data_IF_504372106624
#
_entry.id   IF_504372106624
#
_cell.length_a   1.000
_cell.length_b   1.000
_cell.length_c   1.000
_cell.angle_alpha   90.00
_cell.angle_beta   90.00
_cell.angle_gamma   90.00
#
_symmetry.space_group_name_H-M   'P 1'
#
loop_
_entity.id
_entity.type
_entity.pdbx_description
1 polymer ?
#
# COMPACT_ATOMS: atom_id res chain seq x y z
N UNK A 1 42.71 -28.74 10.19
CA UNK A 1 42.60 -29.60 9.23
C UNK A 1 40.57 -30.01 9.91
N UNK A 2 39.78 -29.25 9.61
CA UNK A 2 38.54 -29.90 9.35
C UNK A 2 38.57 -31.14 8.71
N UNK A 3 38.62 -32.48 9.64
CA UNK A 3 39.01 -33.69 9.03
C UNK A 3 37.67 -34.31 7.89
N UNK A 4 38.34 -33.80 6.78
CA UNK A 4 37.12 -34.42 5.82
C UNK A 4 36.98 -35.94 5.97
N UNK A 5 37.90 -36.90 6.53
CA UNK A 5 37.85 -38.02 6.95
C UNK A 5 36.65 -38.56 7.38
N UNK A 6 35.74 -37.56 7.88
CA UNK A 6 34.22 -38.25 8.84
C UNK A 6 33.04 -38.23 8.33
N UNK A 7 33.18 -37.77 6.77
CA UNK A 7 31.90 -37.70 5.59
C UNK A 7 32.38 -38.57 3.92
N UNK A 8 31.36 -38.77 3.66
CA UNK A 8 31.52 -39.73 2.37
C UNK A 8 31.74 -38.21 1.36
N UNK A 9 32.34 -38.58 0.49
CA UNK A 9 32.76 -37.75 -0.75
C UNK A 9 31.41 -36.94 -1.39
N UNK A 10 30.28 -37.90 -1.13
CA UNK A 10 28.88 -37.44 -1.58
C UNK A 10 28.20 -37.23 -0.76
N UNK A 11 28.71 -37.10 0.58
CA UNK A 11 27.93 -36.51 1.51
C UNK A 11 28.28 -35.13 1.71
N UNK A 12 29.53 -34.68 1.46
CA UNK A 12 29.77 -33.24 0.99
C UNK A 12 29.52 -32.50 0.09
N UNK A 13 29.38 -33.35 -0.64
CA UNK A 13 29.40 -32.79 -2.55
C UNK A 13 27.64 -32.44 -1.81
N UNK A 14 26.50 -33.30 -2.02
CA UNK A 14 25.15 -32.93 -1.39
C UNK A 14 25.06 -32.06 -0.77
N UNK A 15 25.60 -31.47 0.57
CA UNK A 15 25.56 -30.76 1.62
C UNK A 15 25.71 -29.42 1.41
N UNK A 16 26.78 -29.11 0.05
CA UNK A 16 27.51 -27.78 -0.21
C UNK A 16 26.40 -27.54 -1.65
N UNK A 17 25.70 -28.79 -2.32
CA UNK A 17 24.87 -28.62 -3.71
C UNK A 17 23.32 -27.89 -2.60
N UNK A 18 23.27 -28.52 -1.76
CA UNK A 18 21.75 -28.11 -0.58
C UNK A 18 22.18 -26.83 -0.08
N UNK A 19 23.38 -26.31 0.34
CA UNK A 19 23.27 -25.14 0.96
C UNK A 19 23.35 -24.34 -0.47
N UNK A 20 23.86 -24.50 -1.56
CA UNK A 20 23.62 -23.54 -2.64
C UNK A 20 22.56 -23.49 -3.04
N UNK A 21 21.75 -24.62 -3.62
CA UNK A 21 20.80 -24.47 -3.67
C UNK A 21 19.21 -23.42 -3.23
N UNK A 22 19.69 -23.65 -1.80
CA UNK A 22 18.98 -22.95 -0.88
C UNK A 22 18.92 -21.24 -0.84
N UNK A 23 20.50 -20.97 -0.66
CA UNK A 23 21.09 -20.16 -1.14
C UNK A 23 20.52 -19.47 -2.18
N UNK A 24 20.41 -20.36 -3.68
CA UNK A 24 19.81 -19.46 -4.39
C UNK A 24 18.67 -19.34 -4.72
N UNK A 25 17.44 -19.96 -4.27
CA UNK A 25 16.59 -19.87 -3.90
C UNK A 25 16.04 -18.55 -3.06
N UNK A 26 16.87 -17.89 -1.85
CA UNK A 26 16.44 -17.06 -1.13
C UNK A 26 17.44 -15.86 -1.94
N UNK A 27 18.34 -16.03 -2.39
CA UNK A 27 18.78 -14.82 -3.54
C UNK A 27 17.60 -14.56 -4.73
N UNK A 28 17.29 -15.91 -5.05
CA UNK A 28 16.08 -15.39 -6.48
C UNK A 28 15.23 -14.31 -5.59
N UNK A 29 14.39 -15.00 -4.74
CA UNK A 29 13.25 -14.14 -4.02
C UNK A 29 13.76 -12.94 -3.53
N UNK A 30 15.01 -12.58 -3.14
CA UNK A 30 15.47 -11.33 -2.97
C UNK A 30 15.52 -10.29 -3.87
N UNK A 31 16.43 -10.73 -5.00
CA UNK A 31 16.01 -10.26 -6.57
C UNK A 31 14.91 -9.61 -7.16
N UNK A 32 14.00 -10.43 -6.92
CA UNK A 32 12.88 -10.37 -7.39
C UNK A 32 12.09 -9.20 -7.15
N UNK A 33 12.10 -9.06 -5.48
CA UNK A 33 11.82 -8.04 -4.97
C UNK A 33 12.42 -6.83 -5.14
N UNK A 34 13.58 -7.05 -4.98
CA UNK A 34 14.17 -5.78 -5.52
C UNK A 34 14.34 -5.29 -6.81
N UNK A 35 14.02 -6.04 -7.67
CA UNK A 35 13.40 -5.23 -8.86
C UNK A 35 12.20 -4.63 -9.00
N UNK A 36 11.30 -5.22 -8.06
CA UNK A 36 9.79 -4.42 -8.14
C UNK A 36 10.37 -3.60 -7.39
N UNK A 37 11.22 -2.62 -6.68
CA UNK A 37 11.10 -1.52 -5.93
C UNK A 37 11.29 -0.12 -6.99
N UNK A 38 11.72 -0.68 -8.14
CA UNK A 38 11.64 0.68 -8.80
C UNK A 38 9.88 0.67 -9.82
N UNK A 39 9.43 0.01 -9.71
CA UNK A 39 7.96 -0.25 -10.14
C UNK A 39 6.84 0.39 -9.41
N UNK A 40 5.98 1.11 -10.19
CA UNK A 40 5.15 1.39 -9.34
C UNK A 40 4.16 1.00 -8.37
N UNK A 41 4.05 -0.31 -8.37
CA UNK A 41 3.63 -1.23 -7.15
C UNK A 41 4.79 -2.04 -6.90
N UNK A 42 5.07 -1.80 -6.14
CA UNK A 42 6.38 -2.27 -5.56
C UNK A 42 6.12 -3.88 -4.55
N UNK A 43 6.90 -5.11 -4.50
CA UNK A 43 6.67 -5.91 -3.96
C UNK A 43 6.43 -5.11 -2.45
N UNK A 44 5.66 -6.11 -1.37
CA UNK A 44 5.28 -5.21 -0.38
C UNK A 44 5.21 -6.62 0.63
N UNK A 45 4.87 -6.56 1.74
CA UNK A 45 4.83 -7.82 2.61
C UNK A 45 3.24 -7.69 3.18
N UNK A 46 2.65 -6.54 2.93
CA UNK A 46 1.36 -6.30 3.90
C UNK A 46 0.20 -7.08 3.70
N UNK A 47 0.28 -7.20 2.74
CA UNK A 47 -1.70 -7.97 2.00
C UNK A 47 -0.86 -9.88 3.28
N UNK A 48 0.31 -10.39 3.22
CA UNK A 48 0.86 -11.13 3.95
C UNK A 48 0.95 -11.37 5.32
N UNK A 49 1.15 -10.18 5.88
CA UNK A 49 1.45 -10.19 7.70
C UNK A 49 -0.29 -9.73 7.94
N UNK A 50 -1.33 -8.87 6.95
CA UNK A 50 -2.63 -8.73 7.61
C UNK A 50 -3.41 -9.78 7.28
N UNK A 51 -2.77 -10.92 6.33
CA UNK A 51 -3.45 -12.09 6.42
C UNK A 51 -3.15 -13.19 7.38
N UNK A 52 -2.34 -12.85 8.01
CA UNK A 52 -1.58 -13.93 9.37
C UNK A 52 -2.78 -14.86 9.88
N UNK A 53 -2.24 -15.57 10.63
CA UNK A 53 -2.96 -16.85 11.32
C UNK A 53 -2.01 -17.14 12.06
N UNK A 54 -3.17 -18.20 13.17
CA UNK A 54 -2.67 -19.58 14.37
C UNK A 54 -1.87 -18.57 15.17
N UNK A 55 -1.60 -18.84 16.23
CA UNK A 55 -1.01 -18.47 17.41
C UNK A 55 0.01 -17.18 17.48
N UNK A 56 0.32 -17.02 16.52
CA UNK A 56 1.00 -15.74 16.29
C UNK A 56 0.64 -14.42 15.55
N UNK A 57 -0.60 -14.60 14.83
CA UNK A 57 -0.85 -14.19 13.89
C UNK A 57 -1.16 -12.42 14.65
N UNK A 58 -1.23 -12.00 16.11
CA UNK A 58 -1.06 -10.69 16.44
C UNK A 58 0.37 -10.06 16.43
N UNK A 59 1.22 -11.02 16.19
CA UNK A 59 2.79 -10.30 16.55
C UNK A 59 2.99 -10.09 14.90
N UNK A 60 2.45 -10.85 13.97
CA UNK A 60 2.67 -11.00 12.26
C UNK A 60 1.97 -9.69 11.93
N UNK A 61 0.56 -9.78 12.42
CA UNK A 61 -0.08 -8.42 11.87
C UNK A 61 0.02 -6.86 12.42
N UNK A 62 0.65 -6.81 13.49
CA UNK A 62 0.92 -5.55 14.70
C UNK A 62 2.31 -5.17 13.22
N UNK A 63 3.01 -6.28 13.11
CA UNK A 63 4.22 -5.29 12.07
C UNK A 63 3.63 -5.13 10.71
N UNK A 64 2.51 -4.82 10.28
CA UNK A 64 1.90 -3.82 9.00
C UNK A 64 1.37 -2.63 10.01
N UNK A 65 1.54 -2.45 10.94
CA UNK A 65 0.99 -1.31 11.28
C UNK A 65 -0.41 -0.95 11.64
N UNK A 66 -0.82 -0.97 10.00
CA UNK A 66 -2.47 -0.86 10.44
C UNK A 66 -3.30 -2.28 9.46
N UNK A 67 -3.31 -3.17 10.69
CA UNK A 67 -3.34 -5.03 9.96
C UNK A 67 -5.23 -4.87 9.63
N UNK A 68 -5.89 -3.58 9.59
CA UNK A 68 -7.14 -4.18 10.00
C UNK A 68 -7.44 -2.15 9.06
N UNK A 69 -6.60 -1.87 8.11
CA UNK A 69 -6.77 -0.52 7.49
C UNK A 69 -8.13 0.44 7.57
N UNK A 70 -7.83 -0.01 9.42
CA UNK A 70 -8.98 1.51 9.79
C UNK A 70 -8.29 2.70 9.72
N UNK A 71 -6.78 3.12 8.77
CA UNK A 71 -6.14 4.83 8.54
C UNK A 71 -6.80 4.49 7.43
N UNK A 72 -7.62 3.46 6.54
CA UNK A 72 -8.50 3.91 5.44
C UNK A 72 -9.90 4.86 5.77
N UNK A 73 -10.41 4.14 6.65
CA UNK A 73 -11.86 4.37 7.15
C UNK A 73 -11.76 5.46 7.91
N UNK A 74 -10.41 6.57 7.87
CA UNK A 74 -10.92 7.90 8.58
C UNK A 74 -10.05 9.06 7.74
N UNK A 75 -11.26 9.99 7.52
CA UNK A 75 -10.78 10.96 6.43
C UNK A 75 -10.01 11.93 6.71
N UNK A 76 -9.33 11.55 8.12
CA UNK A 76 -8.28 12.76 8.61
C UNK A 76 -7.44 12.30 7.96
N UNK A 77 -7.05 10.78 8.54
CA UNK A 77 -5.81 10.03 7.55
C UNK A 77 -5.56 10.20 6.52
N UNK A 78 -6.70 9.88 5.58
CA UNK A 78 -6.46 9.82 4.21
C UNK A 78 -6.10 11.23 3.83
N UNK A 79 -6.51 12.02 4.40
CA UNK A 79 -6.77 13.44 3.46
C UNK A 79 -4.59 13.81 3.92
N UNK A 80 -4.55 13.82 5.20
CA UNK A 80 -3.04 13.61 5.64
C UNK A 80 -1.94 13.12 5.05
N UNK A 81 -2.25 11.59 4.83
CA UNK A 81 -1.64 10.48 3.35
C UNK A 81 -1.37 11.76 2.48
N UNK A 82 -2.57 11.67 1.89
CA UNK A 82 -2.26 12.30 0.65
C UNK A 82 -1.51 14.16 0.43
N UNK A 83 -1.83 14.78 1.91
CA UNK A 83 -1.21 16.15 1.53
C UNK A 83 0.73 15.54 2.05
N UNK A 84 0.78 14.67 2.13
CA UNK A 84 2.24 13.81 2.45
C UNK A 84 2.43 13.67 1.07
N UNK A 85 1.48 13.05 0.48
CA UNK A 85 1.92 12.56 -0.85
C UNK A 85 2.10 13.75 -2.31
N UNK A 86 1.02 14.99 -1.98
CA UNK A 86 0.98 15.89 -2.85
C UNK A 86 2.59 16.26 -2.44
N UNK A 87 3.55 16.90 -0.81
CA UNK A 87 4.43 17.77 -0.66
C UNK A 87 6.01 17.06 -1.09
N UNK A 88 5.25 15.61 -0.94
CA UNK A 88 7.04 14.48 -1.52
C UNK A 88 6.98 14.41 -2.91
N UNK A 89 6.03 14.08 -3.91
CA UNK A 89 5.74 14.23 -4.99
C UNK A 89 5.95 15.67 -5.68
N UNK A 90 5.85 16.58 -5.17
CA UNK A 90 5.95 18.06 -5.88
C UNK A 90 7.68 17.93 -5.65
N UNK A 91 8.69 17.96 -4.06
CA UNK A 91 9.54 17.98 -3.99
C UNK A 91 10.71 17.42 -4.99
N UNK A 92 10.28 15.88 -4.99
CA UNK A 92 10.93 14.55 -5.64
C UNK A 92 11.01 15.13 -7.22
N UNK A 93 10.03 15.40 -7.60
CA UNK A 93 10.11 15.67 -9.22
C UNK A 93 9.96 17.06 -9.67
N UNK A 94 10.21 17.86 -8.58
CA UNK A 94 10.58 19.74 -8.79
C UNK A 94 9.69 19.68 -9.36
N UNK A 95 8.11 19.99 -9.42
CA UNK A 95 7.39 20.55 -9.93
C UNK A 95 7.17 21.97 -10.54
N UNK A 96 6.63 22.31 -11.74
CA UNK A 96 6.76 24.08 -11.36
C UNK A 96 4.95 24.63 -10.78
N UNK A 97 4.94 25.55 -10.67
CA UNK A 97 4.03 26.24 -10.20
C UNK A 97 2.55 25.88 -10.60
N UNK A 98 2.71 25.83 -12.15
CA UNK A 98 1.09 25.51 -13.03
C UNK A 98 1.20 23.61 -12.02
N UNK A 99 2.44 23.03 -12.49
CA UNK A 99 2.17 21.50 -12.27
C UNK A 99 1.40 21.59 -10.45
N UNK A 100 2.09 22.02 -9.75
CA UNK A 100 1.55 22.56 -8.00
C UNK A 100 0.22 22.52 -8.50
N UNK A 101 -0.35 23.78 -8.65
CA UNK A 101 -1.73 24.36 -8.91
C UNK A 101 -2.51 22.84 -9.56
N UNK A 102 -1.89 22.46 -10.48
CA UNK A 102 -3.17 21.33 -10.63
C UNK A 102 -3.16 20.43 -9.80
N UNK A 103 -1.89 19.57 -9.27
CA UNK A 103 -1.50 18.67 -8.40
C UNK A 103 -2.71 18.83 -6.84
N UNK A 104 -2.39 19.88 -6.43
CA UNK A 104 -3.75 20.55 -5.38
C UNK A 104 -4.74 20.33 -5.82
N UNK A 105 -5.29 21.11 -7.08
CA UNK A 105 -6.54 20.88 -7.37
C UNK A 105 -7.03 19.26 -7.79
N UNK A 106 -6.37 18.61 -7.94
CA UNK A 106 -6.76 17.51 -7.90
C UNK A 106 -6.70 17.05 -6.76
N UNK A 107 -6.18 17.06 -5.94
CA UNK A 107 -6.33 16.55 -4.25
C UNK A 107 -7.49 17.57 -3.50
N UNK A 108 -7.60 18.65 -3.49
CA UNK A 108 -7.78 19.56 -2.61
C UNK A 108 -9.38 19.94 -3.43
N UNK A 109 -9.40 19.81 -4.58
CA UNK A 109 -10.44 21.08 -5.00
C UNK A 109 -10.34 22.17 -5.66
N UNK A 110 -11.00 22.52 -6.72
CA UNK A 110 -10.30 24.03 -7.25
C UNK A 110 -11.17 24.65 -6.11
N UNK A 111 -11.00 26.49 -5.61
CA UNK A 111 -11.44 27.22 -5.20
C UNK A 111 -12.41 28.09 -5.84
N UNK A 112 -12.67 28.18 -6.67
CA UNK A 112 -13.70 28.30 -8.08
C UNK A 112 -13.84 27.85 -9.18
N UNK A 113 -14.92 27.47 -9.65
CA UNK A 113 -14.96 26.83 -11.19
C UNK A 113 -15.80 27.52 -11.81
N UNK A 114 -14.79 28.56 -13.14
CA UNK A 114 -14.96 29.97 -13.53
C UNK A 114 -15.45 29.42 -15.18
N UNK A 115 -16.71 29.38 -15.58
CA UNK A 115 -16.41 29.78 -17.42
C UNK A 115 -16.90 31.27 -17.65
N UNK A 116 -16.33 31.21 -19.21
CA UNK A 116 -16.25 32.34 -19.33
C UNK A 116 -17.83 32.96 -20.11
N UNK A 117 -18.19 34.01 -19.65
CA UNK A 117 -19.70 34.54 -19.95
C UNK A 117 -19.36 35.64 -21.29
N UNK A 118 -19.35 35.51 -22.14
CA UNK A 118 -19.60 36.26 -23.53
C UNK A 118 -20.54 37.42 -23.50
N UNK A 119 -20.93 37.66 -22.43
CA UNK A 119 -21.84 38.88 -22.29
C UNK A 119 -21.35 40.03 -20.86
N UNK A 120 -21.68 41.31 -21.23
CA UNK A 120 -21.34 41.80 -20.69
C UNK A 120 -22.33 42.59 -18.77
N UNK A 121 -23.48 41.48 -18.70
CA UNK A 121 -23.98 41.25 -17.53
C UNK A 121 -24.65 40.13 -18.09
N UNK A 122 -25.50 40.19 -16.69
CA UNK A 122 -26.43 38.90 -16.38
C UNK A 122 -27.67 39.02 -17.16
N UNK A 123 -28.02 37.88 -17.99
CA UNK A 123 -29.94 37.88 -18.38
C UNK A 123 -30.35 38.45 -17.80
N UNK A 124 -31.79 39.61 -18.23
CA UNK A 124 -32.72 39.78 -17.50
C UNK A 124 -33.40 38.76 -16.66
N UNK A 125 -33.89 39.04 -15.70
CA UNK A 125 -34.40 38.13 -14.60
C UNK A 125 -33.81 37.47 -13.94
N UNK A 126 -32.26 36.65 -14.20
CA UNK A 126 -31.36 36.06 -13.35
C UNK A 126 -31.08 36.71 -12.20
N UNK A 127 -31.75 36.58 -11.02
CA UNK A 127 -31.40 36.38 -9.48
C UNK A 127 -31.19 35.42 -9.00
N UNK A 128 -29.64 35.79 -8.59
CA UNK A 128 -28.95 34.49 -7.78
C UNK A 128 -29.45 34.69 -6.31
N UNK A 129 -29.81 35.61 -5.39
CA UNK A 129 -30.27 35.84 -3.95
C UNK A 129 -31.58 35.79 -3.59
N UNK A 130 -32.28 35.83 -4.99
CA UNK A 130 -33.61 35.50 -4.88
C UNK A 130 -33.89 33.61 -5.22
N UNK A 131 -32.52 33.00 -5.45
CA UNK A 131 -33.15 31.25 -5.10
C UNK A 131 -31.73 30.93 -4.16
N UNK A 132 -31.06 31.90 -2.95
CA UNK A 132 -30.34 31.84 -2.04
C UNK A 132 -28.97 31.16 -2.62
N UNK A 133 -28.65 30.97 -3.56
CA UNK A 133 -27.54 30.82 -4.46
C UNK A 133 -26.64 31.92 -4.78
N UNK A 134 -26.52 32.90 -3.79
CA UNK A 134 -25.36 34.04 -3.58
C UNK A 134 -23.88 33.12 -3.33
N UNK A 135 -24.38 32.53 -2.83
CA UNK A 135 -22.71 31.92 -2.12
C UNK A 135 -22.41 30.56 -2.99
N UNK A 136 -23.36 30.32 -3.89
CA UNK A 136 -22.59 28.91 -4.75
C UNK A 136 -22.15 29.09 -6.28
N UNK A 137 -22.99 30.76 -6.62
CA UNK A 137 -22.56 30.89 -8.36
C UNK A 137 -22.91 32.25 -7.93
N UNK A 138 -21.44 33.28 -8.92
CA UNK A 138 -21.24 34.54 -8.57
C UNK A 138 -21.13 35.09 -10.15
N UNK A 139 -21.22 36.19 -10.49
CA UNK A 139 -20.85 36.64 -11.80
C UNK A 139 -20.07 38.19 -12.09
N UNK A 140 -18.55 37.93 -11.87
CA UNK A 140 -17.53 38.77 -12.34
C UNK A 140 -18.09 39.59 -13.64
N UNK A 141 -18.27 40.68 -12.91
CA UNK A 141 -18.78 41.74 -14.44
C UNK A 141 -17.14 42.34 -15.26
N UNK A 142 -16.10 42.39 -14.29
CA UNK A 142 -14.62 42.76 -14.70
C UNK A 142 -14.26 41.56 -15.87
N UNK A 143 -14.42 40.44 -15.26
CA UNK A 143 -13.46 39.51 -16.35
C UNK A 143 -14.45 38.69 -17.26
N UNK A 144 -15.70 39.27 -17.19
CA UNK A 144 -17.10 38.26 -17.38
C UNK A 144 -16.89 36.89 -17.42
N UNK A 145 -16.75 36.12 -16.12
CA UNK A 145 -17.37 34.74 -15.80
C UNK A 145 -18.54 34.54 -14.92
N UNK A 146 -18.98 33.51 -15.21
CA UNK A 146 -19.56 33.04 -13.87
C UNK A 146 -18.18 32.14 -13.41
N UNK A 147 -19.00 32.33 -11.75
CA UNK A 147 -17.98 31.39 -11.04
C UNK A 147 -18.69 30.34 -9.77
N UNK A 148 -18.38 29.54 -10.09
CA UNK A 148 -18.95 28.82 -9.03
C UNK A 148 -18.27 28.26 -7.86
N UNK A 149 -18.64 27.95 -6.27
CA UNK A 149 -17.83 28.37 -5.94
C UNK A 149 -17.46 26.63 -5.07
N UNK A 150 -16.51 26.58 -4.99
CA UNK A 150 -15.14 25.44 -5.15
C UNK A 150 -16.13 23.84 -4.00
N UNK A 151 -16.34 24.56 -3.09
CA UNK A 151 -16.96 23.61 -1.57
C UNK A 151 -18.50 23.53 -1.56
N UNK A 152 -18.96 24.03 -2.58
CA UNK A 152 -20.52 24.17 -2.39
C UNK A 152 -20.97 22.99 -3.36
N UNK A 153 -20.42 23.38 -4.53
CA UNK A 153 -20.46 22.89 -6.09
C UNK A 153 -22.14 23.23 -6.12
N UNK A 154 -22.38 23.14 -7.32
CA UNK A 154 -24.37 23.48 -7.71
C UNK A 154 -24.77 22.10 -8.04
N UNK A 155 -25.79 22.18 -7.13
CA UNK A 155 -26.86 20.93 -7.94
C UNK A 155 -27.26 21.24 -9.39
N UNK A 156 -27.96 20.17 -9.74
CA UNK A 156 -28.82 19.80 -11.17
C UNK A 156 -30.14 20.95 -11.03
N UNK A 157 -30.86 20.54 -9.79
CA UNK A 157 -32.21 21.07 -9.21
C UNK A 157 -32.07 22.97 -9.74
N UNK A 158 -31.02 23.40 -8.84
CA UNK A 158 -30.15 24.48 -8.94
C UNK A 158 -29.91 24.87 -10.30
N UNK A 159 -28.88 24.69 -10.92
CA UNK A 159 -28.79 25.25 -12.66
C UNK A 159 -30.13 25.25 -13.27
N UNK A 160 -31.41 24.15 -13.19
CA UNK A 160 -32.61 24.38 -13.78
C UNK A 160 -33.33 25.53 -13.09
N UNK A 161 -33.21 25.99 -12.30
CA UNK A 161 -33.69 26.91 -11.58
C UNK A 161 -33.45 28.71 -11.91
N UNK A 162 -31.81 28.18 -11.75
CA UNK A 162 -31.51 29.45 -12.69
C UNK A 162 -31.81 29.79 -14.06
N UNK A 163 -32.17 28.69 -14.83
CA UNK A 163 -31.96 28.61 -16.34
C UNK A 163 -34.00 28.48 -16.77
N UNK A 164 -34.51 28.31 -15.61
CA UNK A 164 -36.00 28.69 -15.48
C UNK A 164 -36.03 30.65 -15.31
N UNK A 165 -35.82 31.21 -14.45
CA UNK A 165 -35.50 32.63 -14.47
C UNK A 165 -35.56 32.92 -15.72
N UNK A 166 -35.16 32.90 -16.65
CA UNK A 166 -34.70 33.77 -18.12
C UNK A 166 -36.11 33.86 -18.59
N UNK A 167 -36.92 34.47 -18.94
CA UNK A 167 -38.04 34.67 -19.55
C UNK A 167 -37.54 34.24 -20.92
N UNK A 168 -36.69 35.16 -21.70
CA UNK A 168 -36.61 34.90 -23.04
C UNK A 168 -35.80 33.72 -23.15
N UNK A 169 -35.57 32.58 -23.72
CA UNK A 169 -35.28 31.54 -23.53
C UNK A 169 -34.72 31.47 -24.80
N UNK A 170 -34.66 32.38 -26.11
CA UNK A 170 -34.57 32.08 -27.28
C UNK A 170 -33.21 33.42 -27.81
N UNK A 171 -32.36 33.01 -28.68
CA UNK A 171 -31.35 33.76 -29.25
C UNK A 171 -30.25 33.82 -28.32
N UNK A 172 -29.03 34.25 -29.11
CA UNK A 172 -27.87 34.51 -29.13
C UNK A 172 -27.27 34.60 -27.64
N UNK A 173 -28.24 35.28 -26.71
CA UNK A 173 -27.77 35.95 -25.46
C UNK A 173 -28.20 34.81 -23.90
N UNK A 174 -29.28 33.97 -24.71
CA UNK A 174 -29.63 32.58 -23.82
C UNK A 174 -28.27 31.46 -23.90
N UNK A 175 -28.26 31.39 -25.63
CA UNK A 175 -27.15 30.59 -26.02
C UNK A 175 -25.87 30.57 -25.29
N UNK A 176 -25.56 31.75 -25.04
CA UNK A 176 -24.03 31.96 -24.15
C UNK A 176 -24.12 31.99 -22.82
N UNK A 177 -25.05 32.43 -22.31
CA UNK A 177 -25.73 31.75 -20.65
C UNK A 177 -25.55 30.63 -20.18
N UNK A 178 -26.48 29.72 -21.31
CA UNK A 178 -26.39 28.44 -20.74
C UNK A 178 -25.65 27.93 -21.23
N UNK A 179 -24.70 27.98 -22.13
CA UNK A 179 -23.14 27.52 -22.52
C UNK A 179 -22.44 27.88 -21.57
N UNK A 180 -21.77 28.89 -20.94
CA UNK A 180 -21.43 29.29 -19.69
C UNK A 180 -21.74 28.56 -18.38
N UNK A 181 -22.65 28.43 -18.01
CA UNK A 181 -23.95 27.95 -16.97
C UNK A 181 -23.22 26.45 -17.22
N UNK A 182 -23.30 25.55 -18.20
CA UNK A 182 -23.02 24.75 -18.32
C UNK A 182 -21.69 23.79 -18.14
N UNK A 183 -20.78 25.06 -18.56
CA UNK A 183 -19.40 24.75 -18.82
C UNK A 183 -18.71 24.96 -17.34
N UNK A 184 -19.41 25.89 -16.25
CA UNK A 184 -19.09 26.41 -14.90
C UNK A 184 -19.70 24.53 -14.54
N UNK A 185 -20.97 24.65 -14.53
CA UNK A 185 -21.67 23.55 -13.84
C UNK A 185 -20.96 21.89 -14.23
N UNK A 186 -20.63 21.50 -15.26
CA UNK A 186 -20.18 20.55 -15.59
C UNK A 186 -18.54 20.60 -15.09
N UNK A 187 -17.57 21.96 -14.72
CA UNK A 187 -16.44 21.75 -14.26
C UNK A 187 -16.74 21.50 -12.56
N UNK A 188 -17.23 21.96 -11.86
CA UNK A 188 -18.02 22.05 -10.82
C UNK A 188 -18.65 20.33 -10.37
N UNK A 189 -18.88 20.02 -11.20
CA UNK A 189 -19.43 18.51 -10.79
C UNK A 189 -18.21 17.30 -10.61
N UNK A 190 -17.29 17.96 -11.32
CA UNK A 190 -15.83 17.00 -10.83
C UNK A 190 -15.16 17.20 -9.26
N UNK A 191 -15.85 16.27 -8.41
CA UNK A 191 -15.48 16.10 -7.19
C UNK A 191 -13.92 15.46 -7.27
N UNK A 192 -12.85 16.20 -6.61
CA UNK A 192 -12.04 16.08 -6.26
C UNK A 192 -11.46 15.03 -5.56
N UNK A 193 -9.87 14.70 -5.10
CA UNK A 193 -9.86 12.85 -4.29
C UNK A 193 -10.44 13.42 -2.83
N UNK A 194 -9.99 14.23 -2.34
CA UNK A 194 -10.70 14.53 -1.09
C UNK A 194 -12.40 14.64 -0.85
N UNK A 195 -13.17 15.27 -1.53
CA UNK A 195 -14.43 15.22 -2.33
C UNK A 195 -14.85 14.12 -2.23
N UNK A 196 -14.16 13.15 -2.75
CA UNK A 196 -15.24 11.85 -3.55
C UNK A 196 -14.06 10.90 -2.07
N UNK A 197 -13.46 10.86 -1.54
CA UNK A 197 -13.02 10.26 -0.30
C UNK A 197 -14.01 10.81 1.21
N UNK A 198 -14.97 12.19 0.55
CA UNK A 198 -15.40 12.32 1.94
C UNK A 198 -16.57 11.90 1.50
N UNK A 199 -17.09 11.99 0.33
CA UNK A 199 -18.41 11.81 -0.11
C UNK A 199 -18.64 10.22 0.17
N UNK A 200 -17.80 9.40 -0.03
CA UNK A 200 -17.17 7.94 0.21
C UNK A 200 -17.33 7.55 1.76
N UNK A 201 -16.63 8.10 2.53
CA UNK A 201 -16.68 7.70 4.09
C UNK A 201 -17.68 8.32 4.68
N UNK A 202 -18.05 9.60 4.82
CA UNK A 202 -19.56 10.26 5.22
C UNK A 202 -20.85 10.37 4.94
N UNK A 203 -20.62 9.97 3.69
CA UNK A 203 -21.72 10.57 2.60
C UNK A 203 -21.74 11.86 2.11
N UNK A 204 -22.51 12.23 1.38
CA UNK A 204 -22.68 13.48 0.93
C UNK A 204 -23.87 14.37 2.17
N UNK A 205 -22.92 15.27 2.76
CA UNK A 205 -23.69 15.92 3.66
C UNK A 205 -25.02 17.05 3.01
N UNK A 206 -24.86 17.67 1.55
CA UNK A 206 -25.84 18.26 0.71
C UNK A 206 -26.67 17.37 0.70
N UNK A 207 -26.46 16.39 0.50
CA UNK A 207 -27.69 14.92 0.43
C UNK A 207 -27.80 14.02 1.41
N UNK A 208 -28.33 14.62 2.92
CA UNK A 208 -28.72 14.06 4.17
C UNK A 208 -29.46 12.63 3.94
N UNK A 209 -29.66 11.86 3.28
CA UNK A 209 -30.62 11.05 3.11
C UNK A 209 -29.70 9.28 2.76
N UNK A 210 -28.72 9.73 2.48
CA UNK A 210 -27.50 8.30 2.47
C UNK A 210 -26.65 8.29 3.46
N UNK A 211 -26.23 9.13 4.14
CA UNK A 211 -25.07 8.86 5.46
C UNK A 211 -25.18 8.05 6.09
N UNK A 212 -26.81 7.32 6.43
CA UNK A 212 -27.00 6.11 7.41
C UNK A 212 -26.56 4.59 7.11
N UNK A 213 -26.27 4.56 5.73
CA UNK A 213 -25.47 3.04 5.99
C UNK A 213 -24.24 2.63 5.54
N UNK A 214 -23.61 4.17 5.87
CA UNK A 214 -21.93 3.52 5.89
C UNK A 214 -21.50 3.81 7.05
N UNK A 215 -22.09 4.99 8.13
CA UNK A 215 -21.24 5.21 8.79
C UNK A 215 -21.47 3.37 10.06
N UNK A 216 -22.96 2.97 9.63
CA UNK A 216 -23.67 2.04 10.06
C UNK A 216 -22.26 1.01 9.70
N UNK A 217 -21.88 0.88 8.46
CA UNK A 217 -21.68 -0.60 7.82
C UNK A 217 -19.71 -0.36 8.51
N UNK A 218 -19.12 0.86 9.04
CA UNK A 218 -17.79 0.82 9.61
C UNK A 218 -18.37 0.68 11.24
N UNK A 219 -19.28 0.91 11.41
CA UNK A 219 -19.58 0.23 13.31
C UNK A 219 -20.05 -1.41 12.72
N UNK A 220 -20.84 -1.50 12.29
CA UNK A 220 -20.47 -3.20 11.87
C UNK A 220 -19.77 -3.65 11.79
N UNK A 221 -18.52 -2.96 10.80
CA UNK A 221 -17.11 -4.04 10.68
C UNK A 221 -16.78 -3.72 12.21
N UNK A 222 -16.40 -2.87 12.76
CA UNK A 222 -15.71 -3.07 14.35
C UNK A 222 -16.34 -4.40 15.03
N UNK A 223 -17.80 -3.95 15.14
CA UNK A 223 -18.57 -5.05 15.97
C UNK A 223 -18.52 -6.51 15.59
N UNK A 224 -18.02 -6.69 13.97
CA UNK A 224 -17.53 -7.78 13.63
C UNK A 224 -16.03 -8.27 13.87
N UNK A 225 -15.22 -7.34 14.14
CA UNK A 225 -14.34 -7.32 14.63
C UNK A 225 -14.19 -8.28 16.16
N UNK A 226 -14.75 -7.31 16.55
CA UNK A 226 -14.93 -7.55 18.13
C UNK A 226 -15.30 -8.77 18.31
N UNK A 227 -16.78 -9.16 17.70
CA UNK A 227 -17.06 -10.46 17.90
C UNK A 227 -16.18 -11.77 17.53
N UNK A 228 -15.07 -11.50 16.83
CA UNK A 228 -14.43 -12.49 15.85
C UNK A 228 -13.15 -12.53 17.07
N UNK A 229 -12.22 -11.19 17.56
CA UNK A 229 -11.51 -11.52 18.54
C UNK A 229 -12.24 -11.84 19.76
N UNK A 230 -13.44 -11.68 20.56
CA UNK A 230 -14.22 -12.33 21.81
C UNK A 230 -13.71 -14.00 21.54
N UNK A 231 -14.26 -14.23 20.25
CA UNK A 231 -14.74 -15.83 20.03
C UNK A 231 -13.23 -17.08 20.27
N UNK A 232 -12.37 -16.22 19.26
CA UNK A 232 -11.34 -16.45 18.93
C UNK A 232 -10.27 -16.95 20.54
N UNK A 233 -10.49 -15.98 21.88
CA UNK A 233 -10.18 -16.67 23.07
C UNK A 233 -10.84 -17.52 23.63
N UNK A 234 -12.03 -17.66 23.35
CA UNK A 234 -12.93 -18.78 23.49
C UNK A 234 -13.63 -20.43 23.11
N UNK A 235 -12.71 -20.75 21.89
CA UNK A 235 -13.08 -21.37 20.78
C UNK A 235 -11.85 -22.11 21.26
N UNK A 236 -12.22 -23.87 21.40
CA UNK A 236 -11.91 -24.86 21.67
C UNK A 236 -12.33 -26.17 21.21
N UNK A 237 -12.89 -26.21 20.44
CA UNK A 237 -13.82 -27.07 19.77
C UNK A 237 -13.46 -26.95 17.92
N UNK A 238 -13.23 -28.00 17.04
CA UNK A 238 -13.16 -27.68 16.15
C UNK A 238 -14.13 -27.15 15.23
N UNK A 239 -15.50 -27.41 15.34
CA UNK A 239 -16.67 -26.70 14.60
C UNK A 239 -16.60 -25.41 15.27
N UNK A 240 -15.97 -24.78 16.36
CA UNK A 240 -15.76 -23.79 16.72
C UNK A 240 -14.94 -22.69 16.07
N UNK A 241 -13.99 -23.28 15.75
CA UNK A 241 -12.90 -23.23 15.15
C UNK A 241 -13.03 -22.74 13.09
N UNK A 242 -14.18 -23.60 13.09
CA UNK A 242 -14.66 -23.68 11.36
C UNK A 242 -15.19 -21.72 11.55
N UNK A 243 -16.67 -22.06 12.62
CA UNK A 243 -16.99 -21.15 12.79
C UNK A 243 -16.40 -19.50 12.61
N UNK A 244 -14.91 -19.65 13.56
CA UNK A 244 -14.40 -18.26 13.56
C UNK A 244 -13.90 -17.89 11.98
N UNK A 245 -13.67 -19.54 11.18
CA UNK A 245 -12.96 -19.02 10.20
C UNK A 245 -13.83 -18.41 9.07
N UNK A 246 -15.09 -18.98 8.99
CA UNK A 246 -16.16 -17.56 8.47
C UNK A 246 -16.66 -16.43 8.81
N UNK A 247 -16.78 -16.14 10.41
CA UNK A 247 -16.67 -14.90 10.84
C UNK A 247 -15.16 -14.26 10.26
N UNK A 248 -14.04 -14.73 10.01
CA UNK A 248 -12.78 -14.05 9.84
C UNK A 248 -13.18 -14.03 8.23
N UNK A 249 -13.52 -14.77 7.44
CA UNK A 249 -14.01 -14.55 5.97
C UNK A 249 -14.70 -13.34 6.20
N UNK A 250 -15.79 -13.01 6.72
CA UNK A 250 -16.97 -11.85 6.44
C UNK A 250 -16.46 -10.74 7.15
N UNK A 251 -15.29 -10.71 8.13
CA UNK A 251 -14.93 -9.35 8.49
C UNK A 251 -13.87 -8.96 7.10
N UNK A 252 -13.06 -10.19 6.89
CA UNK A 252 -11.88 -9.49 5.47
C UNK A 252 -12.66 -9.18 4.43
N UNK A 253 -13.88 -9.95 4.41
CA UNK A 253 -15.31 -9.30 2.88
C UNK A 253 -15.48 -8.11 3.35
N UNK A 254 -15.95 -7.89 4.63
CA UNK A 254 -16.59 -6.42 4.90
C UNK A 254 -15.32 -5.12 4.75
N UNK A 255 -14.31 -5.62 5.10
CA UNK A 255 -13.16 -4.41 5.25
C UNK A 255 -12.66 -4.01 3.78
N UNK A 256 -12.60 -5.01 3.08
CA UNK A 256 -11.91 -4.65 1.45
C UNK A 256 -13.41 -4.21 0.73
N UNK A 257 -14.34 -4.81 1.09
CA UNK A 257 -15.84 -3.47 0.90
C UNK A 257 -15.58 -2.08 1.35
N UNK A 258 -15.29 -1.87 2.51
CA UNK A 258 -14.65 -0.19 3.34
C UNK A 258 -13.97 0.30 2.73
N UNK A 259 -12.21 -0.47 2.54
CA UNK A 259 -11.26 0.16 1.81
C UNK A 259 -10.76 0.41 0.72
N UNK A 260 -11.15 -1.34 -0.02
CA UNK A 260 -10.70 -1.21 -1.32
C UNK A 260 -11.22 -0.11 -2.54
N UNK A 261 -12.10 0.76 -2.41
CA UNK A 261 -12.51 1.77 -3.05
C UNK A 261 -11.71 3.10 -2.60
N UNK A 262 -11.26 3.43 -1.60
CA UNK A 262 -10.43 3.82 -1.32
C UNK A 262 -8.69 3.76 -1.42
N UNK A 263 -8.31 2.62 -1.11
CA UNK A 263 -7.00 2.18 -1.70
C UNK A 263 -7.10 2.11 -3.55
N UNK A 264 -8.33 2.65 -4.27
CA UNK A 264 -8.22 2.07 -5.24
C UNK A 264 -8.16 3.79 -5.88
N UNK A 265 -8.60 4.64 -5.21
CA UNK A 265 -8.86 6.37 -5.27
C UNK A 265 -7.20 6.32 -5.10
N UNK A 266 -6.38 6.44 -4.00
CA UNK A 266 -5.01 6.20 -3.53
C UNK A 266 -4.12 5.96 -5.09
N UNK A 267 -4.67 4.62 -5.68
CA UNK A 267 -3.60 4.34 -6.51
C UNK A 267 -4.22 5.04 -7.59
N UNK A 268 -5.38 6.00 -8.04
CA UNK A 268 -5.63 6.66 -9.10
C UNK A 268 -4.90 8.01 -8.76
N UNK A 269 -5.41 8.51 -7.94
CA UNK A 269 -4.30 9.41 -7.51
C UNK A 269 -2.69 9.78 -8.08
N UNK A 270 -2.28 8.55 -7.81
CA UNK A 270 -0.79 8.42 -8.16
C UNK A 270 -0.70 8.00 -9.81
N UNK A 271 -1.59 7.53 -10.25
CA UNK A 271 -1.16 7.15 -11.57
C UNK A 271 -1.74 8.84 -12.72
N UNK A 272 -2.62 9.89 -11.91
CA UNK A 272 -2.86 11.01 -12.00
C UNK A 272 -2.03 11.91 -12.22
N UNK A 273 -1.37 11.92 -11.21
CA UNK A 273 -0.06 12.61 -10.72
C UNK A 273 0.85 12.29 -11.86
N UNK A 274 1.41 11.32 -11.89
CA UNK A 274 2.23 10.84 -12.88
C UNK A 274 1.97 11.57 -13.95
N UNK A 275 0.92 11.99 -14.50
CA UNK A 275 0.34 11.79 -15.91
C UNK A 275 0.53 13.54 -15.98
N UNK A 276 1.25 14.54 -14.86
CA UNK A 276 1.54 15.88 -14.28
C UNK A 276 2.92 16.00 -14.98
N UNK A 277 3.73 14.91 -15.22
CA UNK A 277 4.92 15.09 -15.30
C UNK A 277 5.42 15.60 -16.97
N UNK A 278 6.48 16.07 -17.05
CA UNK A 278 6.96 15.91 -18.00
C UNK A 278 8.38 15.28 -18.43
N UNK A 279 9.09 14.34 -19.67
CA UNK A 279 10.11 13.35 -19.85
C UNK A 279 11.17 13.55 -19.12
N UNK A 280 11.54 14.95 -18.60
CA UNK A 280 12.67 15.07 -17.53
C UNK A 280 12.44 14.91 -15.93
N UNK A 281 11.33 14.83 -15.46
CA UNK A 281 10.89 14.46 -14.40
C UNK A 281 10.91 13.27 -14.51
N UNK A 282 10.24 12.18 -15.17
CA UNK A 282 10.08 10.86 -15.17
C UNK A 282 11.51 10.16 -15.13
N UNK A 283 12.80 10.93 -15.97
CA UNK A 283 13.60 10.62 -15.61
C UNK A 283 14.90 10.27 -14.27
N UNK A 284 13.93 11.10 -13.36
CA UNK A 284 14.12 10.84 -12.02
C UNK A 284 13.66 9.83 -11.09
N UNK A 285 13.23 8.93 -12.07
CA UNK A 285 13.03 7.87 -11.08
C UNK A 285 11.81 7.79 -10.40
N UNK A 286 11.03 6.52 -9.68
CA UNK A 286 10.35 6.80 -9.25
C UNK A 286 9.79 7.16 -7.95
N UNK A 287 8.98 8.16 -6.77
CA UNK A 287 9.13 8.44 -5.55
C UNK A 287 9.13 6.88 -4.76
N UNK A 288 10.15 6.98 -4.10
CA UNK A 288 10.38 6.11 -3.04
C UNK A 288 9.22 5.98 -1.94
N UNK A 289 8.24 4.93 -1.89
CA UNK A 289 7.34 4.86 -0.35
C UNK A 289 7.98 5.66 0.73
N UNK A 290 7.07 6.18 1.42
CA UNK A 290 7.49 6.73 2.32
C UNK A 290 7.57 5.44 3.85
N UNK A 291 8.76 6.39 5.22
CA UNK A 291 8.97 5.29 5.96
C UNK A 291 7.65 5.08 6.62
N UNK A 292 7.61 3.67 7.03
CA UNK A 292 6.01 3.35 7.42
C UNK A 292 6.60 2.10 8.50
N UNK A 293 6.05 1.48 9.09
CA UNK A 293 6.40 -0.05 9.66
C UNK A 293 6.43 -1.08 8.97
N UNK A 294 5.20 -1.52 7.63
CA UNK A 294 5.62 -2.06 6.65
C UNK A 294 6.99 -2.03 5.71
N UNK A 295 7.20 -0.93 5.72
CA UNK A 295 8.72 -0.68 4.96
C UNK A 295 9.95 -1.11 5.59
N UNK A 296 10.04 -1.17 6.66
CA UNK A 296 11.12 -1.42 7.56
C UNK A 296 10.83 -3.04 7.70
N UNK A 297 9.50 -3.68 7.51
CA UNK A 297 9.60 -4.91 7.18
C UNK A 297 9.91 -5.79 6.01
N UNK A 298 9.64 -5.09 4.69
CA UNK A 298 9.83 -5.31 3.69
C UNK A 298 10.93 -5.11 3.63
N UNK A 299 11.84 -4.19 3.87
CA UNK A 299 13.10 -3.68 3.73
C UNK A 299 14.28 -4.94 4.17
N UNK A 300 13.77 -5.25 5.53
CA UNK A 300 14.27 -6.22 6.29
C UNK A 300 14.15 -7.68 5.56
N UNK A 301 13.29 -8.13 5.14
CA UNK A 301 12.65 -9.28 4.07
C UNK A 301 13.77 -9.41 2.87
N UNK A 302 13.77 -7.95 2.23
CA UNK A 302 13.81 -8.01 1.29
C UNK A 302 15.90 -8.35 1.22
N UNK A 303 16.68 -7.22 2.07
CA UNK A 303 18.05 -7.61 2.49
C UNK A 303 18.22 -8.51 2.96
N UNK A 304 17.37 -9.64 3.38
CA UNK A 304 17.44 -10.40 4.52
C UNK A 304 17.56 -12.08 3.38
N UNK A 305 17.10 -12.25 2.93
CA UNK A 305 16.74 -12.87 1.59
C UNK A 305 17.65 -12.87 0.69
N UNK A 306 18.12 -11.47 -0.08
CA UNK A 306 19.21 -11.48 -1.03
C UNK A 306 20.46 -11.72 -0.15
N UNK A 307 20.85 -11.16 0.61
CA UNK A 307 22.06 -10.96 1.66
C UNK A 307 22.78 -12.55 2.16
N UNK A 308 21.61 -13.08 2.87
CA UNK A 308 21.65 -14.41 3.16
C UNK A 308 21.90 -15.77 2.06
N UNK A 309 21.24 -15.61 0.81
CA UNK A 309 21.57 -15.81 -0.46
C UNK A 309 22.41 -15.76 -0.94
N UNK A 310 23.34 -15.04 -0.62
CA UNK A 310 24.70 -14.39 -1.35
C UNK A 310 25.58 -15.41 -0.44
N UNK A 311 25.39 -14.97 0.94
CA UNK A 311 26.64 -15.50 1.85
C UNK A 311 26.34 -17.29 1.70
N UNK A 312 25.25 -17.70 1.87
CA UNK A 312 25.13 -19.20 1.32
C UNK A 312 25.79 -19.58 0.12
N UNK A 313 25.38 -18.89 -0.68
CA UNK A 313 26.11 -19.37 -2.01
C UNK A 313 27.36 -19.35 -2.18
N UNK A 314 28.49 -18.13 -1.45
CA UNK A 314 29.30 -18.30 -1.84
C UNK A 314 30.46 -18.85 -0.76
N UNK A 315 29.73 -18.87 0.39
CA UNK A 315 29.97 -19.87 1.61
C UNK A 315 30.96 -19.49 2.38
N UNK A 316 30.67 -18.04 2.66
CA UNK A 316 30.93 -16.38 3.53
C UNK A 316 29.56 -16.52 5.15
N UNK A 317 30.64 -16.73 6.08
CA UNK A 317 29.96 -16.87 7.69
C UNK A 317 29.16 -17.79 7.74
N UNK A 318 29.00 -19.35 6.87
CA UNK A 318 28.40 -20.01 6.36
C UNK A 318 27.00 -20.54 7.79
N UNK A 319 27.79 -20.58 8.76
CA UNK A 319 26.93 -21.22 9.99
C UNK A 319 25.80 -20.33 10.28
N UNK A 320 26.63 -18.79 10.57
CA UNK A 320 25.27 -17.55 10.95
C UNK A 320 24.79 -17.76 9.38
N UNK A 321 24.55 -17.55 8.35
CA UNK A 321 23.94 -17.37 7.41
C UNK A 321 23.03 -18.82 7.12
N UNK A 322 23.19 -19.38 7.69
CA UNK A 322 22.38 -20.51 7.61
C UNK A 322 21.33 -20.70 8.75
N UNK A 323 21.85 -20.21 10.01
CA UNK A 323 21.20 -19.94 11.12
C UNK A 323 20.18 -18.89 11.27
N UNK A 324 20.53 -17.74 10.93
CA UNK A 324 19.60 -16.51 10.12
C UNK A 324 18.54 -16.46 9.25
N UNK A 325 18.75 -17.60 7.86
CA UNK A 325 18.05 -17.83 7.22
C UNK A 325 16.73 -19.21 7.95
N UNK A 326 17.29 -20.05 8.39
CA UNK A 326 16.36 -20.53 9.20
C UNK A 326 14.91 -20.01 10.20
N UNK A 327 16.23 -19.37 11.03
CA UNK A 327 14.78 -18.36 11.62
C UNK A 327 14.10 -17.40 10.89
N UNK A 328 14.47 -16.69 9.69
CA UNK A 328 13.80 -16.01 8.61
C UNK A 328 12.68 -16.93 8.07
N UNK A 329 12.88 -17.77 7.36
CA UNK A 329 12.16 -18.81 6.73
C UNK A 329 10.63 -19.39 7.94
N UNK A 330 11.92 -19.77 9.27
CA UNK A 330 10.61 -19.72 10.54
C UNK A 330 9.74 -19.07 10.30
N UNK A 331 9.98 -17.55 10.41
CA UNK A 331 8.85 -16.68 10.22
C UNK A 331 8.19 -16.79 9.54
N UNK A 332 8.07 -17.08 8.25
CA UNK A 332 7.23 -17.08 6.93
C UNK A 332 6.78 -18.28 7.54
N UNK A 333 7.13 -19.27 8.20
CA UNK A 333 5.86 -20.65 8.33
C UNK A 333 5.31 -19.95 9.74
N UNK A 334 5.65 -19.73 10.35
CA UNK A 334 4.75 -19.22 11.71
C UNK A 334 4.04 -18.05 11.18
N UNK A 335 4.00 -17.38 10.42
CA UNK A 335 3.07 -16.29 9.67
C UNK A 335 1.80 -17.06 9.65
N UNK A 336 1.73 -18.10 8.75
CA UNK A 336 0.23 -18.64 8.57
C UNK A 336 1.52 -20.39 8.61
N UNK A 337 0.93 -21.44 9.68
CA UNK A 337 1.46 -22.61 10.07
C UNK A 337 -0.12 -23.29 9.29
N UNK A 338 0.25 -24.42 9.01
CA UNK A 338 -0.65 -25.10 8.44
C UNK A 338 -0.76 -26.42 9.99
N UNK A 339 -1.48 -25.61 10.76
CA UNK A 339 -1.54 -26.33 11.81
C UNK A 339 -3.04 -26.83 11.70
N UNK A 340 -3.64 -27.71 12.52
CA UNK A 340 -5.48 -27.99 12.49
C UNK A 340 -6.29 -26.67 13.45
N UNK A 341 -6.93 -26.50 12.42
CA UNK A 341 -7.92 -25.76 12.83
C UNK A 341 -7.58 -24.29 12.47
N UNK A 342 -5.93 -23.80 11.68
CA UNK A 342 -6.07 -22.80 11.22
C UNK A 342 -6.44 -23.36 9.78
N UNK A 343 -7.02 -21.99 8.84
CA UNK A 343 -7.39 -22.20 7.55
C UNK A 343 -6.16 -21.90 6.61
N UNK A 344 -6.40 -23.07 5.68
CA UNK A 344 -5.55 -23.46 4.46
C UNK A 344 -4.63 -21.93 4.04
N UNK A 345 -3.74 -21.72 3.77
CA UNK A 345 -3.11 -20.41 3.14
C UNK A 345 -3.38 -20.53 1.83
N UNK A 346 -3.71 -19.72 1.52
CA UNK A 346 -4.11 -19.39 0.17
C UNK A 346 -2.97 -19.62 -0.80
N UNK A 347 -2.97 -20.84 -2.42
CA UNK A 347 -2.29 -20.99 -2.62
C UNK A 347 -2.63 -23.07 -3.35
N UNK A 348 -1.77 -23.56 -4.56
CA UNK A 348 -2.12 -24.71 -4.87
C UNK A 348 -1.57 -25.44 -3.15
N UNK A 349 -1.11 -25.35 -2.97
CA UNK A 349 -0.23 -25.90 -1.72
C UNK A 349 -0.91 -26.52 -0.23
N UNK A 350 -1.08 -28.01 -0.03
CA UNK A 350 -1.84 -28.65 0.67
C UNK A 350 -0.38 -29.08 1.62
N UNK A 351 -0.76 -28.91 2.65
CA UNK A 351 0.38 -29.78 4.04
C UNK A 351 0.18 -29.72 5.03
N UNK A 352 -0.15 -30.55 6.14
CA UNK A 352 -0.47 -31.05 7.51
C UNK A 352 0.75 -31.04 8.09
N UNK A 353 0.97 -30.12 9.00
CA UNK A 353 2.16 -29.34 9.99
C UNK A 353 3.47 -29.01 9.28
N UNK A 354 4.12 -29.81 8.53
CA UNK A 354 5.30 -30.03 7.58
C UNK A 354 5.07 -29.42 5.89
N UNK A 355 5.54 -28.42 5.74
CA UNK A 355 5.25 -27.70 4.60
C UNK A 355 6.76 -27.36 3.86
N UNK A 356 6.79 -27.02 2.84
CA UNK A 356 8.08 -26.72 2.21
C UNK A 356 9.03 -25.92 3.28
N UNK A 357 8.66 -24.53 3.91
CA UNK A 357 9.07 -23.73 4.26
C UNK A 357 9.91 -24.73 5.98
N UNK A 358 9.28 -25.50 6.46
CA UNK A 358 9.81 -26.29 7.26
C UNK A 358 10.36 -27.36 7.15
N UNK A 359 10.23 -27.66 6.08
CA UNK A 359 11.65 -28.32 4.96
C UNK A 359 12.63 -27.86 5.10
N UNK A 360 12.93 -26.14 4.73
CA UNK A 360 13.88 -25.81 4.48
C UNK A 360 14.39 -25.48 5.79
N UNK A 361 14.00 -24.92 6.65
CA UNK A 361 14.33 -24.85 8.03
C UNK A 361 15.09 -25.98 8.39
N UNK A 362 14.84 -27.44 8.32
CA UNK A 362 15.32 -28.64 9.02
C UNK A 362 16.73 -28.34 8.66
N UNK A 363 16.74 -28.06 7.25
CA UNK A 363 17.81 -28.21 5.91
C UNK A 363 18.59 -27.07 6.58
N UNK A 364 18.89 -25.80 6.46
CA UNK A 364 19.40 -24.94 7.18
C UNK A 364 19.87 -25.06 8.50
N UNK A 365 19.20 -25.76 9.44
CA UNK A 365 19.52 -26.18 10.63
C UNK A 365 20.96 -27.58 10.70
N UNK A 366 20.40 -28.50 10.02
CA UNK A 366 21.24 -29.05 9.18
C UNK A 366 22.81 -28.59 8.86
N UNK A 367 22.59 -27.63 8.22
CA UNK A 367 24.08 -26.73 7.35
C UNK A 367 24.65 -26.00 8.74
N UNK A 368 23.90 -25.71 9.31
CA UNK A 368 24.47 -24.97 10.70
C UNK A 368 24.91 -26.36 11.58
N UNK A 369 24.91 -27.08 11.70
CA UNK A 369 25.82 -28.38 12.31
C UNK A 369 26.88 -28.89 11.60
N UNK A 370 27.23 -28.19 10.40
CA UNK A 370 27.94 -29.11 9.66
C UNK A 370 28.69 -28.14 8.71
N UNK A 371 30.38 -27.93 8.99
CA UNK A 371 31.05 -27.18 8.26
C UNK A 371 31.41 -26.92 6.77
N UNK A 372 30.16 -26.89 5.64
CA UNK A 372 29.66 -26.91 4.53
C UNK A 372 30.39 -25.43 4.00
N UNK A 373 30.66 -24.29 4.77
CA UNK A 373 31.59 -23.14 3.85
C UNK A 373 33.37 -23.56 4.24
N UNK A 374 33.46 -24.22 4.97
CA UNK A 374 34.85 -24.85 5.22
C UNK A 374 35.05 -25.87 3.79
N UNK A 375 34.32 -26.58 3.47
CA UNK A 375 34.61 -27.61 2.69
C UNK A 375 34.59 -26.77 0.89
N UNK A 376 33.86 -26.00 0.49
CA UNK A 376 33.26 -25.34 -0.30
C UNK A 376 32.61 -24.01 -0.27
N UNK A 377 33.72 -22.90 0.27
CA UNK A 377 33.67 -21.51 0.23
C UNK A 377 34.27 -20.84 0.78
N UNK A 378 34.23 -19.28 0.80
CA UNK A 378 34.95 -18.31 1.06
C UNK A 378 35.82 -18.35 2.60
N UNK A 379 34.59 -19.20 3.71
CA UNK A 379 35.01 -19.35 4.92
C UNK A 379 36.37 -19.92 5.15
N UNK A 380 36.98 -20.78 4.41
CA UNK A 380 38.14 -21.43 4.09
C UNK A 380 39.12 -20.52 3.77
N UNK A 381 39.10 -19.57 2.94
CA UNK A 381 40.23 -18.73 2.50
C UNK A 381 40.24 -18.02 3.94
N UNK A 382 39.07 -17.50 4.14
CA UNK A 382 39.67 -16.51 5.88
C UNK A 382 40.16 -16.88 6.61
N UNK A 383 39.60 -18.17 6.62
CA UNK A 383 40.46 -19.04 7.96
C UNK A 383 41.96 -18.81 7.48
N UNK A 384 42.06 -19.54 6.57
CA UNK A 384 43.66 -19.15 6.26
C UNK A 384 44.47 -17.91 5.94
N UNK A 385 43.54 -17.12 5.84
CA UNK A 385 44.47 -16.01 6.15
C UNK A 385 44.47 -15.70 7.26
N UNK A 386 43.68 -15.65 8.14
CA UNK A 386 43.29 -15.11 9.58
C UNK A 386 44.60 -16.30 10.66
N UNK A 387 44.87 -17.20 10.11
CA UNK A 387 45.86 -17.97 10.56
C UNK A 387 46.95 -17.39 10.44
N UNK A 388 47.08 -17.53 9.17
CA UNK A 388 48.89 -16.65 8.57
C UNK A 388 49.09 -15.15 9.15
N UNK A 389 47.81 -14.60 9.28
CA UNK A 389 48.50 -13.40 10.37
C UNK A 389 48.52 -13.48 11.54
N UNK A 390 47.78 -14.46 12.46
CA UNK A 390 48.45 -14.97 13.42
C UNK A 390 49.78 -15.51 13.61
N UNK A 391 50.21 -16.47 12.70
CA UNK A 391 51.53 -16.64 12.68
C UNK A 391 52.65 -15.90 12.92
N UNK A 392 52.10 -14.58 11.78
CA UNK A 392 53.28 -13.89 11.70
C UNK A 392 53.14 -12.77 12.60
N UNK A 393 52.15 -12.52 13.16
CA UNK A 393 52.28 -11.69 14.75
C UNK A 393 52.77 -12.32 15.85
N UNK A 394 52.67 -13.31 15.38
CA UNK A 394 53.59 -14.33 16.52
C UNK A 394 54.79 -14.57 16.36
N UNK A 395 55.52 -14.06 15.22
CA UNK A 395 56.63 -14.75 14.77
C UNK A 395 57.59 -13.66 14.87
N UNK A 396 56.61 -12.15 15.32
CA UNK A 396 57.39 -10.84 15.23
C UNK A 396 57.08 -10.25 16.65
N UNK A 397 56.61 -11.55 17.74
CA UNK A 397 56.94 -11.23 18.45
C UNK A 397 57.99 -12.06 19.84
N UNK A 398 58.62 -13.13 18.80
CA UNK A 398 59.64 -13.88 19.42
C UNK A 398 61.07 -13.11 18.69
#
# INVERSE_FOLDING_TARGET
MVDIRRYSLAAVILLVVLRVGIGWQLLYEGMWKINTLGTQTPWTSDGYLKSAQGPFRNFFRAMAGDPDDKSWLNADSVAARWDTFNKRFSSHYGLSDSQKIRLTTLIDGATSYDAVLDLPSLPEGVDFAALKLDKTISFDAKSRRLKIDGQRHMLASEKAKLEEQVADREGAAWDKYRKALDDAFTRASRLSYKERMRSHLLGDPDNAGLIDGRIGQIQLYNEMLDRYENRLASAKMQFEQDQLNRIWSDVRAKDRDLAGPLLAMDKELHEDAMKLLDVSQLSKGQLSPPLSPIRIVDMMTITGLAGLGILLIIGLFTRFAAFSAAFMVLGFYLAMPPFPGVPEAPGPEHSFIVNKNLIEVFALLALTAVPTGYWFGVDKLLAGFLAKKKLAKAAVKK
#
